data_IF_715028060653
#
_entry.id   IF_715028060653
#
_cell.length_a   1.000
_cell.length_b   1.000
_cell.length_c   1.000
_cell.angle_alpha   90.00
_cell.angle_beta   90.00
_cell.angle_gamma   90.00
#
_symmetry.space_group_name_H-M   'P 1'
#
loop_
_entity.id
_entity.type
_entity.pdbx_description
1 polymer ?
#
# COMPACT_ATOMS: atom_id res chain seq x y z
N UNK A 1 51.38 21.80 -25.20
CA UNK A 1 50.75 20.26 -24.99
C UNK A 1 51.02 19.47 -24.43
N UNK A 2 52.05 19.58 -23.58
CA UNK A 2 52.67 18.87 -21.94
C UNK A 2 51.84 19.14 -21.10
N UNK A 3 51.65 20.33 -20.35
CA UNK A 3 50.59 20.97 -19.13
C UNK A 3 49.07 20.44 -19.35
N UNK A 4 48.34 20.35 -20.82
CA UNK A 4 46.95 20.43 -21.23
C UNK A 4 47.07 18.73 -20.75
N UNK A 5 47.67 17.94 -20.99
CA UNK A 5 47.85 16.58 -20.61
C UNK A 5 47.77 16.03 -19.23
N UNK A 6 48.62 17.15 -18.27
CA UNK A 6 48.57 17.06 -16.96
C UNK A 6 47.53 17.23 -16.00
N UNK A 7 47.23 18.31 -17.04
CA UNK A 7 45.83 18.92 -16.41
C UNK A 7 44.61 17.89 -16.39
N UNK A 8 44.26 17.07 -17.88
CA UNK A 8 43.57 16.38 -18.34
C UNK A 8 43.55 14.82 -17.36
N UNK A 9 44.73 14.55 -16.79
CA UNK A 9 45.23 13.56 -16.04
C UNK A 9 44.79 13.87 -14.71
N UNK A 10 44.90 14.88 -14.38
CA UNK A 10 44.57 15.57 -12.94
C UNK A 10 43.24 15.63 -12.72
N UNK A 11 42.57 16.04 -13.89
CA UNK A 11 41.21 15.86 -13.84
C UNK A 11 40.17 13.98 -14.09
N UNK A 12 40.46 13.54 -14.32
CA UNK A 12 40.54 12.15 -14.60
C UNK A 12 40.67 11.04 -13.37
N UNK A 13 41.56 11.75 -12.09
CA UNK A 13 42.22 11.04 -10.99
C UNK A 13 41.16 11.97 -10.27
N UNK A 14 40.21 12.85 -10.23
CA UNK A 14 39.52 13.52 -9.20
C UNK A 14 37.88 12.33 -9.42
N UNK A 15 37.62 12.09 -10.48
CA UNK A 15 36.90 10.68 -10.88
C UNK A 15 36.76 9.18 -10.30
N UNK A 16 37.82 9.48 -8.88
CA UNK A 16 37.13 8.61 -7.72
C UNK A 16 35.91 8.66 -7.65
N UNK A 17 34.66 8.04 -8.37
CA UNK A 17 33.53 7.36 -8.47
C UNK A 17 33.49 6.73 -7.21
N UNK A 18 33.15 7.76 -5.80
CA UNK A 18 32.97 7.38 -4.63
C UNK A 18 32.05 5.65 -4.92
N UNK A 19 32.81 5.19 -4.64
CA UNK A 19 31.98 3.54 -4.72
C UNK A 19 31.12 3.69 -4.01
N UNK A 20 29.48 3.53 -4.34
CA UNK A 20 28.29 3.46 -3.75
C UNK A 20 28.47 2.19 -2.74
N UNK A 21 29.40 2.65 -1.01
CA UNK A 21 29.63 1.86 -0.68
C UNK A 21 27.64 1.54 -0.08
N UNK A 22 27.33 0.67 -0.40
CA UNK A 22 26.01 -0.13 0.19
C UNK A 22 26.32 -0.56 1.15
N UNK A 23 25.27 0.95 2.05
CA UNK A 23 25.93 0.39 3.73
C UNK A 23 24.95 -0.70 3.93
N UNK A 24 25.99 -2.07 4.01
CA UNK A 24 25.14 -3.55 4.82
C UNK A 24 24.33 -3.06 5.78
N UNK A 25 23.05 -2.84 6.10
CA UNK A 25 22.04 -3.27 6.82
C UNK A 25 22.33 -4.19 7.93
N UNK A 26 23.56 -4.04 8.61
CA UNK A 26 24.01 -4.57 10.26
C UNK A 26 22.90 -4.77 10.95
N UNK A 27 22.03 -5.65 11.07
CA UNK A 27 20.79 -5.60 11.99
C UNK A 27 21.17 -6.92 13.03
N UNK A 28 21.43 -6.21 14.35
CA UNK A 28 21.70 -6.84 15.42
C UNK A 28 20.46 -7.38 16.12
N UNK A 29 20.39 -9.11 16.18
CA UNK A 29 18.92 -9.05 16.56
C UNK A 29 19.02 -9.44 18.07
N UNK A 30 20.42 -9.46 19.14
CA UNK A 30 20.42 -9.18 20.29
C UNK A 30 19.97 -7.94 20.73
N UNK A 31 19.55 -6.61 19.80
CA UNK A 31 18.89 -5.49 20.29
C UNK A 31 17.81 -5.48 20.00
N UNK A 32 17.24 -6.45 19.55
CA UNK A 32 15.80 -6.26 18.94
C UNK A 32 14.98 -6.80 20.00
N UNK A 33 13.72 -6.00 20.45
CA UNK A 33 13.46 -6.21 21.63
C UNK A 33 11.75 -6.66 20.69
N UNK A 34 10.99 -8.03 21.58
CA UNK A 34 10.36 -8.99 21.07
C UNK A 34 10.53 -9.71 20.41
N UNK A 35 11.75 -10.17 20.07
CA UNK A 35 12.42 -10.39 18.99
C UNK A 35 12.30 -12.41 19.33
N UNK A 36 12.46 -12.69 20.39
CA UNK A 36 12.25 -14.22 20.64
C UNK A 36 10.33 -14.44 20.55
N UNK A 37 9.89 -13.94 20.95
CA UNK A 37 8.27 -13.92 20.68
C UNK A 37 7.58 -14.00 18.98
N UNK A 38 8.54 -12.92 18.54
CA UNK A 38 8.39 -13.04 16.92
C UNK A 38 8.88 -14.65 16.43
N UNK A 39 9.92 -14.81 16.55
CA UNK A 39 10.66 -15.98 16.01
C UNK A 39 10.01 -17.42 16.19
N UNK A 40 9.57 -17.06 17.92
CA UNK A 40 8.15 -17.98 18.03
C UNK A 40 6.97 -17.86 17.30
N UNK A 41 6.59 -17.31 17.03
CA UNK A 41 5.20 -17.54 16.44
C UNK A 41 5.30 -17.40 14.92
N UNK A 42 6.19 -16.58 14.51
CA UNK A 42 6.42 -17.15 13.07
C UNK A 42 7.02 -18.10 12.63
N UNK A 43 7.63 -19.26 13.63
CA UNK A 43 8.68 -20.18 13.47
C UNK A 43 9.94 -19.97 12.65
N UNK A 44 10.54 -19.28 12.64
CA UNK A 44 12.05 -18.34 11.74
C UNK A 44 12.60 -19.64 11.80
N UNK A 45 13.04 -19.72 10.06
CA UNK A 45 13.99 -20.89 10.36
C UNK A 45 15.35 -20.20 10.66
N UNK A 46 16.67 -20.84 10.82
CA UNK A 46 17.84 -20.28 11.13
C UNK A 46 18.64 -19.77 9.57
N UNK A 47 17.78 -20.28 8.40
CA UNK A 47 17.83 -19.47 6.91
C UNK A 47 17.44 -17.82 7.34
N UNK A 48 16.32 -18.19 7.79
CA UNK A 48 15.83 -16.89 8.12
C UNK A 48 16.21 -15.61 8.39
N UNK A 49 16.72 -16.57 9.81
CA UNK A 49 17.74 -14.92 10.74
C UNK A 49 18.59 -14.72 9.94
N UNK A 50 19.68 -16.04 9.72
CA UNK A 50 20.23 -15.00 8.72
C UNK A 50 20.00 -14.28 7.50
N UNK A 51 19.33 -14.21 7.02
CA UNK A 51 18.52 -13.31 6.18
C UNK A 51 18.67 -12.21 6.86
N UNK A 52 17.79 -12.08 8.04
CA UNK A 52 17.21 -10.85 8.59
C UNK A 52 18.69 -10.42 9.05
N UNK A 53 19.21 -10.90 10.06
CA UNK A 53 20.62 -10.53 10.09
C UNK A 53 21.28 -9.62 8.82
N UNK A 54 21.71 -10.36 7.45
CA UNK A 54 22.24 -9.73 6.48
C UNK A 54 21.58 -8.65 5.52
N UNK A 55 20.28 -8.77 5.84
CA UNK A 55 19.74 -7.62 4.74
C UNK A 55 18.50 -6.82 5.86
N UNK A 56 18.15 -7.21 6.60
CA UNK A 56 17.42 -6.23 7.97
C UNK A 56 15.58 -7.09 7.46
N UNK A 57 15.06 -7.47 6.57
CA UNK A 57 13.90 -8.19 6.42
C UNK A 57 14.04 -9.29 5.70
N UNK A 58 12.93 -10.22 6.38
CA UNK A 58 12.34 -11.74 5.39
C UNK A 58 11.17 -11.65 5.16
N UNK A 59 10.64 -12.73 4.11
CA UNK A 59 9.52 -13.06 3.98
C UNK A 59 9.83 -14.39 4.69
N UNK A 60 8.08 -14.50 5.28
CA UNK A 60 7.50 -15.61 6.03
C UNK A 60 6.36 -15.65 5.07
N UNK A 61 6.00 -17.19 4.75
CA UNK A 61 4.84 -17.70 4.22
C UNK A 61 4.31 -17.91 5.24
N UNK A 62 3.08 -17.51 5.01
CA UNK A 62 2.25 -17.15 6.23
C UNK A 62 1.73 -18.46 6.11
N UNK A 63 0.74 -19.02 4.91
CA UNK A 63 0.35 -20.73 4.28
C UNK A 63 0.95 -21.93 5.43
N UNK A 64 2.28 -21.54 5.76
CA UNK A 64 2.77 -22.78 6.36
C UNK A 64 2.64 -22.86 7.77
N UNK A 65 2.19 -21.63 8.57
CA UNK A 65 1.77 -21.73 9.94
C UNK A 65 0.53 -22.01 10.00
N UNK A 66 -0.27 -21.90 9.53
CA UNK A 66 -1.71 -22.46 9.42
C UNK A 66 -1.51 -23.49 8.29
N UNK A 67 -1.74 -24.76 8.20
CA UNK A 67 -1.94 -25.88 7.63
C UNK A 67 -3.54 -25.95 7.97
N UNK A 68 -4.13 -25.24 6.36
CA UNK A 68 -5.87 -25.85 6.29
C UNK A 68 -5.65 -26.94 6.55
N UNK A 69 -6.11 -27.67 7.48
CA UNK A 69 -6.91 -29.43 7.52
C UNK A 69 -7.92 -29.08 6.71
N UNK A 70 -7.37 -30.24 6.01
CA UNK A 70 -8.19 -30.46 4.85
C UNK A 70 -10.19 -30.89 5.51
N UNK A 71 -9.97 -30.84 6.41
CA UNK A 71 -11.51 -30.92 7.26
C UNK A 71 -12.51 -30.02 7.23
N UNK A 72 -13.28 -30.11 6.06
CA UNK A 72 -14.97 -29.82 5.68
C UNK A 72 -15.65 -28.61 6.36
N UNK A 73 -15.06 -28.21 7.59
CA UNK A 73 -15.62 -26.48 8.55
C UNK A 73 -15.06 -25.61 7.66
N UNK A 74 -15.09 -25.13 6.22
CA UNK A 74 -14.49 -23.97 5.26
C UNK A 74 -15.10 -22.00 5.59
N UNK A 75 -16.08 -22.68 6.58
CA UNK A 75 -16.66 -21.72 6.94
C UNK A 75 -16.08 -21.43 8.27
N UNK A 76 -15.47 -19.91 8.58
CA UNK A 76 -15.42 -19.05 9.39
C UNK A 76 -14.51 -17.69 9.12
N UNK A 77 -12.95 -18.19 8.89
CA UNK A 77 -11.97 -17.47 9.03
C UNK A 77 -10.51 -18.41 7.80
N UNK A 78 -10.74 -17.48 7.01
CA UNK A 78 -9.31 -17.66 6.13
C UNK A 78 -8.68 -16.61 6.00
N UNK A 79 -7.31 -16.60 6.83
CA UNK A 79 -6.10 -15.62 7.12
C UNK A 79 -5.29 -15.26 5.67
N UNK A 80 -5.36 -16.53 4.75
CA UNK A 80 -4.75 -16.58 3.37
C UNK A 80 -5.47 -15.40 2.26
N UNK A 81 -6.66 -15.44 2.65
CA UNK A 81 -7.49 -13.87 1.65
C UNK A 81 -8.29 -13.16 2.48
N UNK A 82 -8.04 -13.08 3.45
CA UNK A 82 -8.56 -12.04 4.50
C UNK A 82 -7.59 -11.68 5.63
N UNK A 83 -7.04 -10.21 5.09
CA UNK A 83 -6.46 -9.50 6.10
C UNK A 83 -6.49 -9.38 7.63
N UNK A 84 -8.11 -8.97 7.73
CA UNK A 84 -8.70 -8.78 8.91
C UNK A 84 -8.37 -10.11 9.38
N UNK A 85 -8.41 -11.69 9.10
CA UNK A 85 -8.62 -12.72 10.02
C UNK A 85 -6.91 -12.83 10.30
N UNK A 86 -6.27 -12.90 9.11
CA UNK A 86 -4.60 -13.03 9.52
C UNK A 86 -4.35 -12.10 10.69
N UNK A 87 -4.95 -10.61 10.63
CA UNK A 87 -4.13 -9.92 12.06
C UNK A 87 -4.85 -10.20 13.33
N UNK A 88 -6.05 -10.37 13.29
CA UNK A 88 -7.03 -11.35 14.41
C UNK A 88 -6.32 -12.34 14.66
N UNK A 89 -5.95 -13.53 14.43
CA UNK A 89 -5.20 -14.49 14.61
C UNK A 89 -3.75 -14.79 14.89
N UNK A 90 -3.37 -14.30 13.79
CA UNK A 90 -1.51 -14.60 13.79
C UNK A 90 -0.97 -13.16 15.01
N UNK A 91 -1.56 -11.96 14.76
CA UNK A 91 -0.70 -10.63 14.89
C UNK A 91 -1.65 -10.14 16.45
N UNK A 92 -2.73 -9.71 16.47
CA UNK A 92 -3.36 -9.52 17.66
C UNK A 92 -3.22 -10.36 18.96
N UNK A 93 -4.00 -11.92 18.54
CA UNK A 93 -4.09 -12.93 19.72
C UNK A 93 -2.20 -13.17 20.49
N UNK A 94 -1.40 -12.88 19.49
CA UNK A 94 -0.01 -13.53 19.44
C UNK A 94 0.75 -11.91 20.07
N UNK A 95 0.13 -11.33 20.32
CA UNK A 95 0.77 -9.61 20.52
C UNK A 95 2.11 -9.59 19.62
N UNK A 96 2.22 -9.56 18.50
CA UNK A 96 3.09 -9.03 17.56
C UNK A 96 3.37 -7.66 17.50
N UNK A 97 4.38 -7.11 17.87
CA UNK A 97 4.82 -5.63 17.19
C UNK A 97 4.50 -5.73 15.56
N UNK A 98 3.84 -3.92 15.51
CA UNK A 98 3.13 -3.89 13.85
C UNK A 98 3.91 -2.59 14.34
N UNK A 99 4.33 -2.46 13.13
CA UNK A 99 5.12 -0.85 12.67
C UNK A 99 3.90 -0.23 11.48
N UNK A 100 3.40 1.29 12.37
CA UNK A 100 2.28 1.85 11.45
C UNK A 100 2.90 2.97 11.85
N UNK A 101 3.32 3.25 10.29
CA UNK A 101 3.98 4.74 9.60
C UNK A 101 3.01 5.81 9.39
N UNK A 102 3.66 6.81 9.67
CA UNK A 102 2.50 8.15 8.94
C UNK A 102 1.81 8.11 7.65
N UNK A 103 2.80 7.48 6.27
CA UNK A 103 2.47 7.27 5.17
C UNK A 103 1.12 6.46 4.81
N UNK A 104 1.17 5.24 5.86
CA UNK A 104 0.04 4.04 6.26
C UNK A 104 -1.29 4.80 6.51
N UNK A 105 -1.14 5.96 7.86
CA UNK A 105 -1.81 6.64 8.17
C UNK A 105 -2.59 7.00 6.95
N UNK A 106 -1.88 7.62 6.43
CA UNK A 106 -2.45 9.06 5.28
C UNK A 106 -3.17 8.37 4.16
N UNK A 107 -2.58 7.38 3.18
CA UNK A 107 -3.18 6.47 2.53
C UNK A 107 -4.37 5.50 3.30
N UNK A 108 -4.69 5.31 4.03
CA UNK A 108 -5.95 5.09 4.86
C UNK A 108 -7.17 6.38 4.75
N UNK A 109 -6.56 7.50 5.45
CA UNK A 109 -7.39 8.72 5.24
C UNK A 109 -7.71 9.14 3.82
N UNK A 110 -7.28 8.57 2.98
CA UNK A 110 -7.40 8.64 1.24
C UNK A 110 -8.86 7.98 1.43
N UNK A 111 -8.78 6.31 1.38
CA UNK A 111 -9.22 5.57 1.36
C UNK A 111 -10.80 5.98 1.96
N UNK A 112 -10.64 6.34 2.95
CA UNK A 112 -12.05 6.23 4.01
C UNK A 112 -12.40 7.74 3.57
N UNK A 113 -11.55 9.09 3.03
CA UNK A 113 -12.18 9.97 2.39
C UNK A 113 -13.20 9.91 1.32
N UNK A 114 -12.49 9.04 0.36
CA UNK A 114 -13.28 8.45 -0.68
C UNK A 114 -14.22 7.52 -0.79
N UNK A 115 -14.29 6.86 0.23
CA UNK A 115 -15.50 6.22 0.34
C UNK A 115 -16.66 6.90 1.13
N UNK A 116 -16.66 8.07 2.08
CA UNK A 116 -17.42 8.51 2.53
C UNK A 116 -18.43 9.65 1.49
N UNK A 117 -17.35 10.09 0.36
CA UNK A 117 -17.97 11.01 -0.98
C UNK A 117 -18.94 9.90 -1.74
N UNK A 118 -18.25 8.69 -1.96
CA UNK A 118 -19.61 7.96 -2.36
C UNK A 118 -20.32 7.78 -1.85
N UNK A 119 -20.70 7.41 -0.47
CA UNK A 119 -21.98 7.15 0.32
C UNK A 119 -22.43 8.66 0.12
N UNK A 120 -21.90 9.56 0.54
CA UNK A 120 -22.90 10.85 0.52
C UNK A 120 -23.33 11.02 -1.10
N UNK A 121 -22.77 10.84 -2.21
CA UNK A 121 -23.06 10.96 -3.38
C UNK A 121 -24.39 10.03 -3.73
N UNK A 122 -24.23 8.48 -3.42
CA UNK A 122 -25.40 7.49 -3.48
C UNK A 122 -26.83 7.65 -2.57
N UNK A 123 -26.04 8.50 -1.08
CA UNK A 123 -27.93 8.57 0.10
C UNK A 123 -28.17 10.28 -0.39
N UNK A 124 -27.17 11.20 -0.79
CA UNK A 124 -27.82 12.64 -0.78
C UNK A 124 -27.33 12.95 -2.37
N UNK A 125 -26.30 13.10 -2.89
CA UNK A 125 -26.35 13.93 -4.22
C UNK A 125 -26.96 13.75 -5.62
N UNK A 126 -26.86 12.39 -5.14
CA UNK A 126 -27.60 11.69 -6.87
C UNK A 126 -29.33 12.06 -7.04
N UNK A 127 -29.99 12.09 -6.12
CA UNK A 127 -31.40 12.50 -6.34
C UNK A 127 -31.34 14.09 -6.51
N UNK A 128 -30.38 14.84 -5.63
CA UNK A 128 -30.55 16.67 -5.72
C UNK A 128 -29.97 16.89 -7.33
N UNK A 129 -28.59 15.85 -7.81
CA UNK A 129 -28.44 16.17 -9.06
C UNK A 129 -29.13 15.46 -10.16
N UNK A 130 -30.08 14.42 -9.62
CA UNK A 130 -31.45 14.27 -11.24
C UNK A 130 -32.39 15.49 -10.93
N UNK A 131 -32.86 16.03 -10.16
CA UNK A 131 -33.79 16.49 -9.81
C UNK A 131 -33.88 18.41 -10.68
N UNK A 132 -32.09 18.34 -10.46
CA UNK A 132 -31.48 19.79 -10.99
C UNK A 132 -31.32 19.04 -12.73
N UNK A 133 -31.04 18.21 -13.16
CA UNK A 133 -30.46 18.01 -14.12
C UNK A 133 -31.79 18.15 -15.18
N UNK A 134 -33.07 17.49 -14.58
CA UNK A 134 -34.08 17.02 -15.01
C UNK A 134 -35.20 18.47 -15.23
N UNK A 135 -35.11 19.14 -14.16
CA UNK A 135 -35.47 20.50 -14.12
C UNK A 135 -35.01 21.95 -15.38
N UNK A 136 -32.97 21.67 -15.61
CA UNK A 136 -32.81 21.98 -16.25
C UNK A 136 -32.61 21.66 -17.89
N UNK A 137 -33.29 19.96 -18.01
CA UNK A 137 -33.46 19.73 -19.63
C UNK A 137 -34.84 20.09 -19.71
N UNK A 138 -35.50 19.95 -18.89
CA UNK A 138 -36.96 20.40 -19.36
C UNK A 138 -37.38 22.27 -19.71
N UNK A 139 -36.31 22.62 -18.80
CA UNK A 139 -36.32 24.65 -19.34
C UNK A 139 -35.50 24.77 -20.75
N UNK A 140 -34.78 23.74 -20.91
CA UNK A 140 -33.89 24.12 -22.45
C UNK A 140 -34.99 23.43 -23.36
N UNK A 141 -35.62 22.73 -23.50
CA UNK A 141 -36.86 22.19 -23.92
C UNK A 141 -37.69 23.07 -24.58
N UNK A 142 -38.17 23.60 -23.52
CA UNK A 142 -39.09 24.70 -23.37
C UNK A 142 -38.97 25.63 -24.18
N UNK A 143 -37.72 26.19 -24.24
CA UNK A 143 -36.57 27.22 -24.53
C UNK A 143 -36.73 27.05 -26.19
N UNK A 144 -36.31 25.61 -26.41
CA UNK A 144 -36.13 25.46 -27.77
C UNK A 144 -37.06 25.70 -28.68
N UNK A 145 -38.47 24.58 -28.18
CA UNK A 145 -40.02 24.52 -28.40
C UNK A 145 -40.51 26.01 -28.67
N UNK A 146 -40.25 27.09 -27.93
CA UNK A 146 -40.35 28.40 -28.03
C UNK A 146 -40.15 29.18 -29.07
N UNK A 147 -38.96 28.91 -29.62
CA UNK A 147 -38.40 29.57 -30.83
C UNK A 147 -39.30 29.15 -32.06
N UNK A 148 -40.02 29.78 -33.14
CA UNK A 148 -40.40 29.46 -34.11
C UNK A 148 -39.29 28.56 -35.04
N UNK A 149 -39.88 27.88 -35.23
CA UNK A 149 -39.08 26.27 -36.61
C UNK A 149 -39.62 27.11 -38.06
N UNK A 150 -37.98 27.83 -38.67
CA UNK A 150 -38.32 27.55 -40.20
C UNK A 150 -38.41 25.89 -40.60
N UNK A 151 -40.04 26.00 -41.02
CA UNK A 151 -40.05 24.53 -42.14
C UNK A 151 -39.65 24.57 -43.08
N UNK A 152 -39.06 25.23 -43.97
CA UNK A 152 -38.24 25.69 -44.66
C UNK A 152 -37.21 24.76 -44.97
N UNK A 153 -38.02 23.07 -45.13
CA UNK A 153 -36.93 22.11 -45.89
C UNK A 153 -37.00 21.42 -47.46
#
# INVERSE_FOLDING_TARGET
MKLLKVLLLFLLFSLNLASISFTKANFDLSRVEYYDRVKKVLHLTPEQEAMLEKYGFVVVDISKLYPTNETEDKFVFDPKLRFEDFYYFLVYHNDLPVFVTTDSILHLFHVVFDCSLRILESQTFYDILLEVTEYAFNNSLNDYNSIPHDDSL
#
